data_IF_963211233022
#
_entry.id   IF_963211233022
#
_cell.length_a   1.000
_cell.length_b   1.000
_cell.length_c   1.000
_cell.angle_alpha   90.00
_cell.angle_beta   90.00
_cell.angle_gamma   90.00
#
_symmetry.space_group_name_H-M   'P 1'
#
loop_
_entity.id
_entity.type
_entity.pdbx_description
1 polymer ?
#
# COMPACT_ATOMS: atom_id res chain seq x y z
N UNK A 1 -18.90 -5.97 -7.75
CA UNK A 1 -19.50 -5.00 -7.42
C UNK A 1 -19.96 -4.41 -6.17
N UNK A 2 -19.36 -3.75 -5.39
CA UNK A 2 -19.40 -3.44 -4.15
C UNK A 2 -20.03 -2.14 -4.07
N UNK A 3 -20.11 -1.57 -5.13
CA UNK A 3 -20.87 -0.53 -5.14
C UNK A 3 -22.06 -0.17 -5.49
N UNK A 4 -23.05 0.16 -4.67
CA UNK A 4 -24.27 0.87 -5.09
C UNK A 4 -24.61 2.09 -6.08
N UNK A 5 -24.55 2.38 -7.05
CA UNK A 5 -24.48 3.47 -7.66
C UNK A 5 -26.57 4.01 -7.74
N UNK A 6 -27.05 3.56 -6.73
CA UNK A 6 -28.22 4.25 -6.44
C UNK A 6 -28.05 5.29 -5.27
N UNK A 7 -26.99 4.65 -4.11
CA UNK A 7 -27.04 5.59 -3.18
C UNK A 7 -25.51 6.42 -3.16
N UNK A 8 -25.84 7.60 -3.17
CA UNK A 8 -25.03 8.92 -2.98
C UNK A 8 -24.02 8.78 -1.92
N UNK A 9 -24.40 7.91 -1.01
CA UNK A 9 -23.50 7.80 0.30
C UNK A 9 -22.81 6.73 0.13
N UNK A 10 -23.01 5.61 -1.18
CA UNK A 10 -22.26 4.32 -0.57
C UNK A 10 -20.26 4.35 -0.42
N UNK A 11 -20.20 3.83 1.00
CA UNK A 11 -19.36 4.49 1.97
C UNK A 11 -17.98 3.47 0.58
N UNK A 12 -18.19 2.65 -0.33
CA UNK A 12 -16.98 2.17 -0.94
C UNK A 12 -17.30 3.17 -2.21
N UNK A 13 -18.09 3.87 -2.82
CA UNK A 13 -18.42 4.73 -4.26
C UNK A 13 -17.42 6.10 -3.89
N UNK A 14 -17.79 6.20 -1.74
CA UNK A 14 -16.83 7.48 -1.74
C UNK A 14 -15.12 7.41 -1.55
N UNK A 15 -14.99 6.48 -1.18
CA UNK A 15 -13.54 6.73 -1.56
C UNK A 15 -12.99 6.30 -3.25
N UNK A 16 -13.15 6.16 -4.02
CA UNK A 16 -12.98 6.41 -5.53
C UNK A 16 -13.40 7.15 -6.61
N UNK A 17 -14.86 7.54 -6.45
CA UNK A 17 -15.37 7.78 -7.21
C UNK A 17 -15.27 9.40 -7.16
N UNK A 18 -14.48 10.31 -8.02
CA UNK A 18 -14.15 11.63 -7.89
C UNK A 18 -15.33 12.63 -7.60
N UNK A 19 -15.63 13.92 -6.68
CA UNK A 19 -16.39 14.39 -6.38
C UNK A 19 -16.22 15.79 -6.66
N UNK A 20 -17.08 16.61 -7.70
CA UNK A 20 -16.79 18.23 -8.13
C UNK A 20 -16.36 18.99 -6.71
N UNK A 21 -16.25 18.87 -5.57
CA UNK A 21 -15.92 19.89 -4.30
C UNK A 21 -14.57 19.11 -4.06
N UNK A 22 -13.60 18.39 -4.62
CA UNK A 22 -12.20 18.42 -4.97
C UNK A 22 -11.66 19.49 -5.85
N UNK A 23 -12.58 20.03 -6.79
CA UNK A 23 -11.91 21.02 -7.19
C UNK A 23 -11.95 22.25 -6.51
N UNK A 24 -12.09 22.53 -5.88
CA UNK A 24 -12.36 23.75 -5.41
C UNK A 24 -11.10 23.64 -3.90
N UNK A 25 -9.98 23.60 -4.42
CA UNK A 25 -8.74 23.60 -3.64
C UNK A 25 -9.03 25.19 -2.65
N UNK A 26 -8.41 24.47 -1.25
CA UNK A 26 -8.76 25.88 0.02
C UNK A 26 -6.96 26.07 0.10
N UNK A 27 -6.74 27.33 0.63
CA UNK A 27 -5.48 27.74 0.89
C UNK A 27 -4.30 27.23 1.70
N UNK A 28 -5.09 26.04 2.67
CA UNK A 28 -4.00 25.29 3.55
C UNK A 28 -3.82 23.50 2.94
N UNK A 29 -4.10 23.83 1.58
CA UNK A 29 -4.09 22.56 0.49
C UNK A 29 -2.58 22.37 0.47
N UNK A 30 -1.92 21.31 0.35
CA UNK A 30 -0.10 21.09 -0.27
C UNK A 30 -0.40 19.99 -1.05
N UNK A 31 0.45 19.78 -2.20
CA UNK A 31 0.77 19.06 -3.08
C UNK A 31 1.52 18.11 -2.39
N UNK A 32 1.95 18.07 -1.57
CA UNK A 32 2.67 17.35 -0.86
C UNK A 32 2.52 17.42 0.60
N UNK A 33 1.32 16.44 1.24
CA UNK A 33 0.63 16.61 2.26
C UNK A 33 1.51 15.60 3.14
N UNK A 34 2.65 14.95 3.33
CA UNK A 34 2.94 14.43 3.85
C UNK A 34 4.90 14.59 3.73
N UNK A 35 5.04 15.59 3.03
CA UNK A 35 6.15 16.23 3.26
C UNK A 35 7.29 15.20 2.20
N UNK A 36 7.12 14.47 1.64
CA UNK A 36 7.87 13.19 1.00
C UNK A 36 9.42 14.12 0.08
N UNK A 37 9.36 15.31 -0.82
CA UNK A 37 9.68 16.01 -1.52
C UNK A 37 10.90 15.90 -0.39
N UNK A 38 11.09 16.69 0.55
CA UNK A 38 11.75 17.32 1.50
C UNK A 38 12.84 15.81 1.95
N UNK A 39 12.41 14.80 2.20
CA UNK A 39 13.17 13.69 2.68
C UNK A 39 13.54 12.67 1.47
N UNK A 40 13.51 13.27 0.22
CA UNK A 40 13.44 12.49 -0.87
C UNK A 40 14.93 12.72 -1.27
N UNK A 41 16.18 11.93 -1.03
CA UNK A 41 17.50 11.83 -1.31
C UNK A 41 17.85 11.51 -2.90
N UNK A 42 16.85 10.90 -3.52
CA UNK A 42 17.14 9.92 -4.57
C UNK A 42 15.32 9.85 -4.86
N UNK A 43 15.18 9.97 -6.44
CA UNK A 43 14.32 10.09 -6.74
C UNK A 43 13.89 8.45 -6.85
N UNK A 44 12.35 8.20 -6.18
CA UNK A 44 11.60 7.05 -5.84
C UNK A 44 12.20 6.58 -4.56
N UNK A 45 12.90 6.86 -3.65
CA UNK A 45 13.10 6.93 -2.07
C UNK A 45 13.13 8.03 -1.33
N UNK A 46 12.51 7.84 -0.30
CA UNK A 46 12.37 8.78 0.94
C UNK A 46 12.59 7.92 2.22
N UNK A 47 13.52 9.14 2.76
CA UNK A 47 14.38 8.76 3.70
C UNK A 47 13.91 9.83 4.82
N UNK A 48 12.94 9.63 5.99
CA UNK A 48 12.74 10.67 6.47
C UNK A 48 13.63 9.83 8.25
N UNK A 49 13.09 8.36 8.43
CA UNK A 49 13.42 8.12 9.61
C UNK A 49 14.92 7.78 9.67
N UNK A 50 16.09 7.53 10.36
CA UNK A 50 16.93 6.98 10.98
C UNK A 50 17.23 5.50 9.88
N UNK A 51 16.74 4.44 10.56
CA UNK A 51 16.64 3.32 10.22
C UNK A 51 15.57 2.44 9.23
N UNK A 52 15.04 3.39 8.51
CA UNK A 52 14.04 3.10 7.50
C UNK A 52 13.68 3.99 6.26
N UNK A 53 13.72 3.32 5.46
CA UNK A 53 13.01 3.77 4.04
C UNK A 53 11.73 3.84 3.47
N UNK A 54 11.14 4.19 2.87
CA UNK A 54 10.19 3.89 1.52
C UNK A 54 10.52 4.05 0.51
N UNK A 55 10.61 2.85 -0.52
CA UNK A 55 11.10 2.10 -1.56
C UNK A 55 9.75 2.43 -2.13
N UNK A 56 9.88 4.03 -3.42
CA UNK A 56 8.92 3.76 -4.40
C UNK A 56 8.98 2.56 -5.46
N UNK A 57 7.92 1.66 -5.65
CA UNK A 57 8.25 0.72 -7.21
C UNK A 57 7.76 1.17 -8.27
N UNK A 58 6.65 1.63 -7.94
CA UNK A 58 5.51 2.33 -9.04
C UNK A 58 5.04 3.49 -8.80
N UNK A 59 3.99 3.84 -9.90
CA UNK A 59 3.62 5.06 -9.70
C UNK A 59 2.05 4.71 -10.11
N UNK A 60 1.65 3.57 -10.37
CA UNK A 60 0.48 2.64 -10.55
C UNK A 60 -0.42 1.91 -9.23
N UNK A 61 -1.30 2.41 -9.69
CA UNK A 61 -2.51 1.47 -8.70
C UNK A 61 -3.88 0.87 -9.93
N UNK A 62 -3.75 -0.15 -9.35
CA UNK A 62 -5.67 -0.57 -9.56
C UNK A 62 -6.84 -0.16 -9.50
N UNK A 63 -6.69 0.73 -8.63
CA UNK A 63 -7.97 2.17 -8.37
C UNK A 63 -7.05 3.15 -6.98
N UNK A 64 -7.40 4.32 -7.89
CA UNK A 64 -7.37 5.32 -7.29
C UNK A 64 -7.88 6.15 -6.36
N UNK A 65 -7.83 6.02 -4.67
CA UNK A 65 -8.10 6.93 -3.71
C UNK A 65 -8.01 8.26 -3.82
N UNK A 66 -9.26 8.73 -3.50
CA UNK A 66 -9.64 10.04 -3.25
C UNK A 66 -8.71 10.36 -2.05
N UNK A 67 -8.74 9.89 -1.17
CA UNK A 67 -7.72 10.27 -0.50
C UNK A 67 -6.12 9.33 0.05
N UNK A 68 -5.74 9.68 -1.29
CA UNK A 68 -4.36 9.13 -2.02
C UNK A 68 -3.25 10.45 -1.09
N UNK A 69 -2.49 10.51 -0.60
CA UNK A 69 -1.52 11.57 -0.01
C UNK A 69 -0.46 11.61 -1.26
N UNK A 70 -0.54 10.71 -1.91
CA UNK A 70 0.52 10.65 -3.25
C UNK A 70 0.08 10.67 -4.62
N UNK A 71 -0.89 11.71 -4.95
CA UNK A 71 -2.28 11.51 -5.55
C UNK A 71 -1.28 12.41 -6.46
N UNK A 72 -0.52 13.53 -6.58
CA UNK A 72 0.66 14.06 -7.75
C UNK A 72 1.37 13.43 -8.36
N UNK A 73 1.85 12.14 -7.49
CA UNK A 73 2.82 11.13 -7.98
C UNK A 73 2.09 10.09 -9.00
N UNK A 74 0.97 9.43 -8.31
CA UNK A 74 0.20 8.42 -8.88
C UNK A 74 -0.99 8.62 -9.82
N UNK A 75 -1.24 7.88 -10.84
CA UNK A 75 -1.06 7.92 -12.06
C UNK A 75 -1.04 8.91 -13.12
N UNK A 76 -0.12 9.48 -13.10
CA UNK A 76 0.56 10.48 -14.05
C UNK A 76 0.30 10.06 -15.32
N UNK A 77 -0.01 10.64 -16.83
CA UNK A 77 0.18 9.36 -18.15
C UNK A 77 1.94 9.76 -18.57
N UNK A 78 2.03 8.61 -18.36
CA UNK A 78 3.34 7.97 -19.08
C UNK A 78 4.19 7.28 -18.81
N UNK A 79 4.83 6.95 -17.08
CA UNK A 79 5.37 6.08 -16.55
C UNK A 79 4.52 5.19 -15.68
N UNK A 80 4.71 4.10 -15.94
CA UNK A 80 3.62 3.48 -14.89
C UNK A 80 4.31 2.41 -13.78
N UNK A 81 6.04 2.73 -14.08
CA UNK A 81 6.98 1.97 -13.32
C UNK A 81 8.07 2.83 -13.16
N UNK A 82 8.29 3.14 -11.86
CA UNK A 82 9.95 3.83 -11.53
C UNK A 82 11.04 2.69 -12.34
N UNK A 83 11.66 3.05 -13.26
CA UNK A 83 12.94 2.84 -14.29
C UNK A 83 13.62 2.03 -13.70
N UNK A 84 14.24 0.74 -14.28
CA UNK A 84 14.80 0.05 -13.35
C UNK A 84 16.23 0.58 -12.89
N UNK A 85 17.03 1.74 -13.32
CA UNK A 85 18.22 2.50 -12.92
C UNK A 85 17.76 3.31 -12.05
N UNK A 86 16.54 3.63 -11.60
CA UNK A 86 16.60 4.55 -10.39
C UNK A 86 15.97 3.57 -9.34
N UNK A 87 15.59 2.58 -9.49
CA UNK A 87 15.48 1.28 -8.46
C UNK A 87 16.68 0.31 -8.39
N UNK A 88 17.51 0.39 -8.71
CA UNK A 88 18.77 0.35 -8.98
C UNK A 88 19.41 1.09 -7.90
N UNK A 89 19.77 2.28 -8.08
CA UNK A 89 20.44 3.66 -7.59
C UNK A 89 19.76 3.47 -6.08
N UNK A 90 18.63 3.45 -5.94
CA UNK A 90 18.02 3.44 -4.96
C UNK A 90 18.24 2.21 -3.62
N UNK A 91 18.50 1.16 -4.25
CA UNK A 91 18.86 -0.27 -4.03
C UNK A 91 20.30 -0.08 -3.28
N UNK A 92 21.02 0.34 -4.16
CA UNK A 92 22.28 0.43 -4.15
C UNK A 92 22.65 2.06 -2.69
N UNK A 93 21.48 3.05 -2.61
CA UNK A 93 21.81 3.72 -1.28
C UNK A 93 21.41 3.13 -0.31
N UNK A 94 20.54 2.34 -0.26
CA UNK A 94 20.40 1.13 0.84
C UNK A 94 21.43 0.75 1.01
N UNK A 95 22.18 -0.15 0.11
CA UNK A 95 23.27 -1.20 0.68
C UNK A 95 24.26 -0.46 1.49
N UNK A 96 24.30 1.06 1.04
CA UNK A 96 25.19 2.15 1.32
C UNK A 96 25.08 2.34 2.53
N UNK A 97 23.89 2.39 3.16
CA UNK A 97 23.62 2.95 4.64
C UNK A 97 23.71 1.99 5.57
N UNK A 98 24.64 1.56 6.54
CA UNK A 98 24.39 0.00 7.10
C UNK A 98 23.15 0.36 8.40
N UNK A 99 22.77 1.72 8.81
CA UNK A 99 21.85 2.18 9.22
C UNK A 99 20.28 1.75 8.75
N UNK A 100 20.19 1.87 7.97
CA UNK A 100 19.06 1.32 7.42
C UNK A 100 18.70 -0.41 6.93
N UNK A 101 17.54 -0.13 8.13
CA UNK A 101 17.01 -2.31 8.64
C UNK A 101 15.87 -2.37 7.66
N UNK A 102 15.10 -1.29 7.71
CA UNK A 102 13.45 -1.60 7.62
C UNK A 102 13.56 -1.15 5.88
N UNK A 103 13.04 -1.54 4.95
CA UNK A 103 12.29 -1.20 3.21
C UNK A 103 10.65 -1.49 3.32
N UNK A 104 10.34 -0.35 3.44
CA UNK A 104 8.62 -0.45 2.71
C UNK A 104 8.61 -0.24 1.65
N UNK A 105 8.40 -1.15 0.96
CA UNK A 105 7.73 -0.68 -0.56
C UNK A 105 6.29 -0.57 -0.56
N UNK A 106 6.46 0.76 -1.77
CA UNK A 106 5.11 1.57 -2.03
C UNK A 106 5.26 2.27 -2.71
N UNK A 107 4.68 3.66 -3.42
CA UNK A 107 4.56 4.22 -4.68
C UNK A 107 3.19 4.46 -4.68
N UNK A 108 2.67 4.04 -5.80
CA UNK A 108 1.34 3.41 -6.35
C UNK A 108 0.71 2.12 -5.91
N UNK A 109 0.64 0.67 -5.95
CA UNK A 109 0.70 -0.13 -5.40
C UNK A 109 1.28 -1.13 -5.89
N UNK A 110 2.75 -1.68 -4.62
CA UNK A 110 3.43 -2.64 -5.62
C UNK A 110 3.46 -3.68 -5.94
N UNK A 111 1.91 -4.05 -5.49
CA UNK A 111 1.13 -5.52 -5.79
C UNK A 111 0.61 -5.53 -7.27
N UNK A 112 0.82 -4.04 -7.53
CA UNK A 112 0.35 -3.94 -9.30
C UNK A 112 1.48 -4.09 -10.29
N UNK A 113 2.84 -4.69 -9.73
CA UNK A 113 3.83 -5.04 -10.67
C UNK A 113 3.25 -6.48 -10.73
N UNK A 114 4.33 -6.90 -11.83
CA UNK A 114 4.06 -8.35 -12.00
C UNK A 114 4.88 -9.11 -11.34
N UNK A 115 4.84 -10.55 -11.45
CA UNK A 115 5.54 -11.39 -9.84
C UNK A 115 7.34 -11.26 -10.55
N UNK A 116 7.60 -11.50 -11.93
CA UNK A 116 8.97 -11.18 -11.75
C UNK A 116 9.65 -9.92 -11.81
N UNK A 117 9.19 -8.62 -11.53
CA UNK A 117 9.60 -7.60 -11.60
C UNK A 117 9.45 -7.53 -9.90
N UNK A 118 8.53 -7.70 -8.95
CA UNK A 118 8.33 -7.95 -7.81
C UNK A 118 9.76 -8.95 -7.11
N UNK A 119 9.81 -10.09 -7.79
CA UNK A 119 10.80 -10.84 -7.20
C UNK A 119 11.88 -10.03 -7.31
N UNK A 120 12.18 -9.57 -8.26
CA UNK A 120 13.70 -8.56 -8.22
C UNK A 120 14.27 -8.03 -7.79
N UNK A 121 13.13 -6.91 -6.79
CA UNK A 121 13.07 -5.98 -6.39
C UNK A 121 13.35 -6.48 -4.78
N UNK A 122 12.49 -7.81 -4.58
CA UNK A 122 12.73 -8.36 -3.33
C UNK A 122 13.97 -9.19 -2.77
N UNK A 123 14.22 -10.13 -4.00
CA UNK A 123 15.71 -10.36 -4.01
C UNK A 123 17.12 -9.80 -3.96
N UNK A 124 16.67 -8.59 -4.20
CA UNK A 124 17.99 -7.12 -4.16
C UNK A 124 17.81 -6.93 -2.77
N UNK A 125 16.86 -6.71 -2.40
CA UNK A 125 16.75 -6.19 -0.88
C UNK A 125 17.28 -7.03 0.04
N UNK A 126 16.79 -8.25 0.11
CA UNK A 126 17.24 -9.46 1.37
C UNK A 126 18.47 -9.93 0.82
N UNK A 127 19.47 -9.28 -0.41
CA UNK A 127 20.75 -9.29 -0.17
C UNK A 127 21.21 -8.59 0.62
N UNK A 128 20.93 -7.43 0.57
CA UNK A 128 21.87 -6.23 2.09
C UNK A 128 21.46 -7.14 3.37
N UNK A 129 22.91 -7.29 3.26
CA UNK A 129 23.03 -8.13 5.17
C UNK A 129 22.66 -7.50 5.81
N UNK A 130 21.85 -6.23 6.35
CA UNK A 130 21.95 -5.32 7.03
C UNK A 130 20.06 -4.78 7.17
N UNK A 131 19.79 -5.19 5.74
CA UNK A 131 17.97 -4.95 5.78
C UNK A 131 17.50 -6.36 6.67
N UNK A 132 16.91 -5.81 7.54
CA UNK A 132 16.39 -6.92 8.89
C UNK A 132 14.96 -7.38 8.02
N UNK A 133 14.26 -6.08 7.62
CA UNK A 133 12.52 -6.21 7.74
C UNK A 133 12.31 -6.06 6.11
N UNK A 134 11.26 -6.60 5.15
CA UNK A 134 10.60 -5.62 3.90
C UNK A 134 9.47 -5.66 4.34
N UNK A 135 8.72 -4.64 4.05
CA UNK A 135 7.49 -4.49 4.14
C UNK A 135 6.96 -4.35 2.79
N UNK A 136 5.62 -4.46 2.74
CA UNK A 136 4.90 -4.18 1.53
C UNK A 136 3.31 -3.51 1.61
N UNK A 137 3.12 -1.94 1.49
CA UNK A 137 2.04 -1.32 1.29
C UNK A 137 1.48 -2.04 0.54
N UNK A 138 -0.33 -1.83 0.37
CA UNK A 138 -0.82 -2.37 -0.33
C UNK A 138 -2.49 -2.71 -0.19
N UNK A 139 -3.22 -2.23 -1.17
CA UNK A 139 -4.55 -2.26 -1.07
C UNK A 139 -5.21 -3.47 -2.18
N UNK A 140 -4.46 -3.53 -2.70
CA UNK A 140 -4.36 -4.55 -3.94
C UNK A 140 -5.67 -5.81 -3.48
N UNK A 141 -4.95 -6.84 -2.43
CA UNK A 141 -5.70 -7.62 -1.73
C UNK A 141 -6.99 -7.38 -1.52
N UNK A 142 -7.63 -5.77 -1.63
CA UNK A 142 -8.92 -5.66 -1.05
C UNK A 142 -9.79 -5.18 -2.19
N UNK A 143 -8.66 -4.68 -3.11
CA UNK A 143 -9.83 -4.04 -4.35
C UNK A 143 -9.77 -4.99 -5.95
N UNK A 144 -8.50 -6.15 -5.77
CA UNK A 144 -8.19 -6.96 -6.80
C UNK A 144 -7.35 -8.28 -6.28
N UNK A 145 -8.50 -9.01 -5.24
CA UNK A 145 -8.04 -10.35 -4.35
C UNK A 145 -7.40 -11.39 -5.29
N UNK A 146 -8.28 -11.28 -6.59
CA UNK A 146 -7.66 -12.52 -7.69
C UNK A 146 -5.67 -12.37 -7.51
N UNK A 147 -5.57 -11.38 -7.19
CA UNK A 147 -3.93 -10.83 -7.57
C UNK A 147 -3.01 -11.63 -6.29
N UNK A 148 -3.60 -12.19 -5.64
CA UNK A 148 -3.19 -12.58 -4.19
C UNK A 148 -3.23 -14.44 -4.95
N UNK A 149 -2.41 -14.83 -6.02
CA UNK A 149 -2.40 -16.44 -6.53
C UNK A 149 -1.09 -17.43 -5.30
N UNK A 150 -1.53 -18.25 -5.47
CA UNK A 150 -0.23 -19.21 -4.79
C UNK A 150 1.23 -19.26 -6.18
N UNK A 151 1.00 -18.58 -6.60
CA UNK A 151 2.59 -18.60 -7.24
C UNK A 151 3.05 -17.14 -6.74
N UNK A 152 2.20 -15.71 -6.51
CA UNK A 152 2.22 -14.80 -5.95
C UNK A 152 3.01 -15.24 -4.52
N UNK A 153 2.25 -16.07 -3.36
CA UNK A 153 2.45 -16.19 -2.11
C UNK A 153 3.90 -17.17 -2.10
N UNK A 154 4.23 -18.16 -2.97
CA UNK A 154 5.40 -19.09 -3.17
C UNK A 154 6.59 -18.07 -2.93
N UNK A 155 6.27 -16.90 -3.96
CA UNK A 155 7.65 -15.97 -4.35
C UNK A 155 7.66 -15.40 -3.06
N UNK A 156 6.06 -14.39 -2.15
CA UNK A 156 6.51 -13.48 -1.03
C UNK A 156 7.50 -14.60 -0.18
N UNK A 157 6.98 -15.77 0.40
CA UNK A 157 7.31 -16.40 1.45
C UNK A 157 9.19 -16.68 0.64
N UNK A 158 9.69 -16.65 0.09
CA UNK A 158 11.32 -16.71 0.30
C UNK A 158 11.89 -16.01 0.57
N UNK A 159 11.48 -14.42 1.05
CA UNK A 159 11.78 -13.60 1.21
C UNK A 159 11.52 -12.84 2.81
N UNK A 160 11.62 -13.76 3.78
CA UNK A 160 10.94 -13.37 4.75
C UNK A 160 12.36 -12.96 5.91
N UNK A 161 12.33 -12.22 6.59
CA UNK A 161 11.07 -11.91 7.43
C UNK A 161 10.19 -10.65 6.28
N UNK A 162 9.27 -10.93 5.82
CA UNK A 162 8.33 -9.90 4.73
C UNK A 162 7.10 -9.66 6.19
N UNK A 163 6.47 -8.48 5.68
CA UNK A 163 5.45 -8.31 6.30
C UNK A 163 4.26 -7.33 5.52
N UNK A 164 2.92 -7.07 5.32
CA UNK A 164 2.08 -6.70 4.75
C UNK A 164 1.25 -5.29 5.62
N UNK A 165 1.42 -4.26 5.19
CA UNK A 165 0.23 -3.41 5.62
C UNK A 165 -0.46 -3.49 4.74
N UNK A 166 -2.26 -3.54 4.58
CA UNK A 166 -3.04 -3.66 3.89
C UNK A 166 -4.28 -2.73 4.26
N UNK A 167 -4.46 -1.56 3.34
CA UNK A 167 -5.86 -0.35 3.50
C UNK A 167 -6.55 -0.97 3.54
N UNK A 168 -7.35 -1.21 4.54
CA UNK A 168 -9.00 -1.44 4.77
C UNK A 168 -9.85 -0.66 5.08
N UNK A 169 -10.47 0.35 4.39
CA UNK A 169 -11.00 1.53 4.95
C UNK A 169 -12.83 1.74 5.28
N UNK A 170 -13.05 0.34 4.99
CA UNK A 170 -14.60 -0.20 5.69
C UNK A 170 -14.74 -1.36 5.39
N UNK A 171 -16.15 -2.16 6.99
CA UNK A 171 -16.27 -3.21 6.91
C UNK A 171 -16.39 -4.39 5.42
N UNK A 172 -17.42 -3.52 4.29
CA UNK A 172 -17.75 -3.76 3.46
C UNK A 172 -16.63 -4.50 2.48
N UNK A 173 -15.47 -3.76 2.47
CA UNK A 173 -14.26 -4.27 1.75
C UNK A 173 -14.03 -5.73 1.88
N UNK A 174 -14.36 -6.36 3.28
CA UNK A 174 -13.85 -7.92 3.45
C UNK A 174 -14.93 -9.04 2.73
N UNK A 175 -15.16 -8.92 2.00
CA UNK A 175 -15.73 -9.83 1.26
C UNK A 175 -15.50 -11.04 1.01
N UNK A 176 -15.93 -12.60 1.05
CA UNK A 176 -15.46 -13.67 0.99
C UNK A 176 -14.02 -13.86 0.22
N UNK A 177 -13.71 -13.70 -1.12
CA UNK A 177 -12.75 -13.63 -1.98
C UNK A 177 -11.71 -12.75 -1.50
N UNK A 178 -11.45 -11.34 -0.37
CA UNK A 178 -10.50 -10.60 0.24
C UNK A 178 -10.27 -11.68 1.41
N UNK A 179 -10.95 -11.95 2.02
CA UNK A 179 -10.85 -13.04 3.42
C UNK A 179 -9.97 -14.31 3.25
N UNK A 180 -10.71 -14.79 1.68
CA UNK A 180 -9.41 -15.67 1.50
C UNK A 180 -8.13 -15.79 1.17
N UNK A 181 -7.83 -14.11 -0.09
CA UNK A 181 -6.59 -13.68 -0.34
C UNK A 181 -6.05 -13.41 1.22
N UNK A 182 -6.64 -12.47 2.08
CA UNK A 182 -5.63 -12.67 3.15
C UNK A 182 -5.38 -14.00 3.92
N UNK A 183 -6.22 -14.40 4.18
CA UNK A 183 -5.38 -16.45 4.34
C UNK A 183 -4.64 -16.84 3.26
N UNK A 184 -4.78 -16.72 2.44
CA UNK A 184 -3.66 -17.37 1.46
C UNK A 184 -2.10 -16.54 2.01
N UNK A 185 -1.98 -15.37 2.10
CA UNK A 185 -0.99 -14.57 3.15
C UNK A 185 -0.65 -14.88 4.16
N UNK A 186 -1.37 -15.16 4.94
CA UNK A 186 -1.17 -15.61 6.24
C UNK A 186 -0.80 -17.10 6.47
N UNK A 187 -1.63 -17.70 5.92
CA UNK A 187 -1.20 -19.41 5.37
C UNK A 187 0.52 -19.67 4.90
N UNK A 188 0.76 -18.13 3.79
CA UNK A 188 2.22 -18.33 3.73
C UNK A 188 3.51 -17.78 4.72
N UNK A 189 2.90 -17.56 6.08
CA UNK A 189 3.78 -17.31 6.36
C UNK A 189 3.88 -15.46 6.66
N UNK A 190 2.93 -14.74 6.34
CA UNK A 190 3.21 -13.29 6.27
C UNK A 190 2.41 -12.53 6.80
N UNK A 191 2.78 -12.34 8.20
CA UNK A 191 1.97 -11.24 9.20
C UNK A 191 1.40 -9.86 8.49
N UNK A 192 0.16 -9.85 8.57
CA UNK A 192 -0.96 -8.96 7.77
C UNK A 192 -1.45 -8.03 9.15
N UNK A 193 -1.23 -6.65 8.53
CA UNK A 193 -1.93 -5.19 9.49
C UNK A 193 -2.11 -4.50 8.65
N UNK A 194 -3.36 -3.80 9.38
CA UNK A 194 -4.53 -2.59 8.79
C UNK A 194 -4.33 -1.82 8.58
N UNK A 195 -3.80 -0.89 7.77
CA UNK A 195 -3.59 0.71 8.07
C UNK A 195 -5.31 0.93 7.70
N UNK A 196 -5.93 2.32 8.49
CA UNK A 196 -7.12 2.34 7.98
C UNK A 196 -7.21 4.02 8.25
N UNK A 197 -7.78 4.85 7.48
CA UNK A 197 -7.68 6.09 6.86
C UNK A 197 -9.30 6.47 7.94
N UNK A 198 -9.75 7.18 8.68
CA UNK A 198 -10.75 7.83 8.80
C UNK A 198 -11.27 8.75 7.76
N UNK A 199 -11.98 8.73 7.20
CA UNK A 199 -12.79 9.17 6.41
C UNK A 199 -14.65 9.77 6.99
N UNK A 200 -14.70 11.17 6.40
CA UNK A 200 -15.58 11.50 7.16
C UNK A 200 -16.93 10.68 6.00
N UNK A 201 -18.14 10.43 7.07
CA UNK A 201 -19.21 9.73 5.82
C UNK A 201 -19.04 8.43 5.33
N UNK A 202 -17.42 7.98 5.27
CA UNK A 202 -17.46 6.28 5.38
C UNK A 202 -17.23 5.50 6.42
N UNK A 203 -16.67 6.12 7.39
CA UNK A 203 -16.02 5.50 8.63
C UNK A 203 -15.78 6.26 10.05
N UNK A 204 -16.35 7.20 10.01
CA UNK A 204 -16.15 8.23 10.82
C UNK A 204 -17.11 7.96 12.08
N UNK A 205 -17.72 6.85 12.55
CA UNK A 205 -18.76 6.82 13.46
C UNK A 205 -18.03 5.35 14.15
N UNK A 206 -18.33 4.82 15.56
CA UNK A 206 -17.93 4.05 16.35
C UNK A 206 -18.88 2.48 15.90
N UNK A 207 -19.48 2.26 15.23
CA UNK A 207 -20.26 1.17 14.78
C UNK A 207 -19.59 0.75 13.42
N UNK A 208 -19.57 1.79 12.33
CA UNK A 208 -18.83 1.31 11.54
C UNK A 208 -17.03 0.93 11.52
N UNK A 209 -16.68 1.32 12.75
CA UNK A 209 -15.29 1.07 13.12
C UNK A 209 -14.93 -0.06 13.74
N UNK A 210 -15.91 -0.49 14.60
CA UNK A 210 -15.74 -1.81 15.33
C UNK A 210 -16.42 -2.70 14.91
N UNK A 211 -17.28 -2.81 13.70
CA UNK A 211 -17.52 -4.27 12.42
C UNK A 211 -16.18 -4.28 11.92
N UNK A 212 -15.55 -3.07 11.30
CA UNK A 212 -14.38 -3.34 10.32
C UNK A 212 -12.97 -3.98 11.56
N UNK A 213 -12.78 -3.69 12.55
CA UNK A 213 -11.63 -3.90 13.59
C UNK A 213 -12.43 -5.68 14.18
N UNK A 214 -13.45 -6.25 14.16
CA UNK A 214 -13.95 -7.33 14.26
C UNK A 214 -13.54 -8.09 13.20
N UNK A 215 -13.94 -7.40 11.57
CA UNK A 215 -13.73 -8.16 10.71
C UNK A 215 -12.35 -8.31 10.27
N UNK A 216 -11.20 -7.42 10.06
CA UNK A 216 -9.64 -7.54 10.13
C UNK A 216 -9.47 -8.82 10.64
N UNK A 217 -10.31 -8.68 12.23
CA UNK A 217 -9.18 -9.99 13.12
C UNK A 217 -9.66 -11.22 13.00
N UNK A 218 -11.27 -11.22 12.16
CA UNK A 218 -11.54 -13.18 11.61
C UNK A 218 -10.80 -13.35 10.77
N UNK A 219 -10.41 -11.88 9.68
CA UNK A 219 -9.70 -12.04 8.19
C UNK A 219 -8.02 -12.19 8.68
N UNK A 220 -7.48 -12.07 9.77
CA UNK A 220 -6.52 -12.68 10.65
C UNK A 220 -5.29 -11.27 9.93
N UNK A 221 -5.73 -10.21 10.04
CA UNK A 221 -5.43 -9.15 9.61
C UNK A 221 -5.23 -8.36 11.00
N UNK A 222 -3.97 -7.84 11.53
CA UNK A 222 -4.68 -7.16 12.93
C UNK A 222 -4.63 -5.54 12.15
N UNK A 223 -5.28 -5.07 13.20
CA UNK A 223 -5.67 -3.73 13.47
C UNK A 223 -4.32 -3.15 13.59
N UNK A 224 -3.67 -2.13 13.59
CA UNK A 224 -2.49 -1.53 13.75
C UNK A 224 -2.56 -0.02 13.35
N UNK A 225 -2.48 0.60 12.32
CA UNK A 225 -2.72 1.88 11.95
C UNK A 225 -4.10 2.66 11.92
N UNK A 226 -4.67 3.75 12.51
CA UNK A 226 -5.62 4.61 12.74
C UNK A 226 -5.22 5.70 11.73
#
# INVERSE_FOLDING_TARGET
DLIDPADPHDPIARQFLPDAAELDARPEETADPIGDDVHSPLAGLVHRYPDRVLLLVTNFCSVYCRYCTRARMVGSVGERSIRKHDLEKAIDYIAGNPVIRDVLLSGGDPLSLDDERLEWILARLRAIPHVEFIRIGSKQPVVQPQRITPALTRILKRYHPLWMSLHFTHPDELTPEVAEACARLADAGIPLMAQTVLLKGVNDDVETLEQLMRALVAARVKPYYL
#
